data_IF_958773083671
#
_entry.id   IF_958773083671
#
_cell.length_a   1.000
_cell.length_b   1.000
_cell.length_c   1.000
_cell.angle_alpha   90.00
_cell.angle_beta   90.00
_cell.angle_gamma   90.00
#
_symmetry.space_group_name_H-M   'P 1'
#
loop_
_entity.id
_entity.type
_entity.pdbx_description
1 polymer ?
#
# COMPACT_ATOMS: atom_id res chain seq x y z
N UNK A 1 -29.29 12.41 -11.38
CA UNK A 1 -28.05 11.80 -11.45
C UNK A 1 -26.71 11.12 -12.28
N UNK A 2 -25.60 12.01 -12.68
CA UNK A 2 -24.35 11.43 -13.51
C UNK A 2 -23.88 10.31 -12.63
N UNK A 3 -23.98 9.03 -12.68
CA UNK A 3 -23.58 8.02 -12.24
C UNK A 3 -22.43 8.35 -12.66
N UNK A 4 -21.16 8.67 -11.05
CA UNK A 4 -19.55 8.61 -11.41
C UNK A 4 -19.32 7.31 -12.12
N UNK A 5 -19.13 7.47 -13.14
CA UNK A 5 -18.33 5.95 -13.81
C UNK A 5 -16.84 6.17 -13.04
N UNK A 6 -16.84 5.27 -12.03
CA UNK A 6 -15.31 4.88 -11.40
C UNK A 6 -14.56 4.14 -12.25
N UNK A 7 -13.35 4.18 -12.69
CA UNK A 7 -13.13 3.47 -13.69
C UNK A 7 -12.06 2.77 -12.36
N UNK A 8 -12.42 1.40 -12.62
CA UNK A 8 -11.67 0.32 -11.32
C UNK A 8 -10.09 0.98 -11.12
N UNK A 9 -9.46 1.04 -10.68
CA UNK A 9 -8.13 1.30 -10.52
C UNK A 9 -7.33 0.22 -10.58
N UNK A 10 -5.80 0.84 -12.13
CA UNK A 10 -5.44 -0.34 -12.40
C UNK A 10 -3.95 -0.19 -11.92
N UNK A 11 -3.33 -1.61 -12.15
CA UNK A 11 -2.24 -1.68 -12.14
C UNK A 11 -0.96 -1.14 -13.54
N UNK A 12 0.27 -0.35 -13.01
CA UNK A 12 0.74 -0.13 -13.93
C UNK A 12 1.89 -1.31 -14.19
N UNK A 13 1.70 -1.76 -15.39
CA UNK A 13 2.83 -3.67 -14.88
C UNK A 13 4.33 -3.32 -15.38
N UNK A 14 4.76 -2.12 -15.72
CA UNK A 14 5.95 -1.87 -15.64
C UNK A 14 6.82 -1.75 -14.13
N UNK A 15 5.91 -1.89 -12.99
CA UNK A 15 6.18 -1.21 -11.84
C UNK A 15 6.19 -2.80 -11.29
N UNK A 16 5.19 -3.72 -11.43
CA UNK A 16 4.97 -4.76 -11.29
C UNK A 16 5.68 -5.95 -11.62
N UNK A 17 6.24 -6.73 -10.99
CA UNK A 17 7.17 -8.04 -11.57
C UNK A 17 6.08 -9.12 -12.22
N UNK A 18 4.81 -9.59 -10.73
CA UNK A 18 3.88 -10.61 -11.49
C UNK A 18 2.71 -9.61 -12.18
N UNK A 19 1.92 -11.17 -12.92
CA UNK A 19 0.05 -10.40 -12.59
C UNK A 19 -0.41 -9.87 -11.53
N UNK A 20 -0.99 -8.84 -11.61
CA UNK A 20 -1.44 -8.05 -10.20
C UNK A 20 -2.78 -7.41 -10.62
N UNK A 21 -4.20 -7.44 -9.64
CA UNK A 21 -5.03 -6.84 -10.13
C UNK A 21 -5.68 -5.79 -9.00
N UNK A 22 -6.30 -4.59 -9.58
CA UNK A 22 -6.75 -4.20 -8.51
C UNK A 22 -8.35 -4.48 -8.61
N UNK A 23 -9.30 -4.93 -7.10
CA UNK A 23 -10.16 -4.98 -6.87
C UNK A 23 -10.85 -4.44 -5.11
N UNK A 24 -11.92 -4.96 -5.38
CA UNK A 24 -12.87 -4.91 -3.91
C UNK A 24 -12.07 -5.13 -2.92
N UNK A 25 -12.09 -4.99 -1.56
CA UNK A 25 -11.05 -5.57 -1.03
C UNK A 25 -12.26 -5.41 0.64
N UNK A 26 -12.04 -6.53 1.39
CA UNK A 26 -13.28 -6.76 2.48
C UNK A 26 -12.06 -6.46 3.54
N UNK A 27 -10.86 -5.98 3.42
CA UNK A 27 -10.25 -5.02 4.71
C UNK A 27 -10.18 -3.78 4.29
N UNK A 28 -10.34 -2.96 3.46
CA UNK A 28 -10.96 -1.73 3.05
C UNK A 28 -11.06 -1.54 1.65
N UNK A 29 -12.16 -0.61 1.06
CA UNK A 29 -12.28 -0.29 -0.35
C UNK A 29 -11.90 -1.40 -1.59
N UNK A 30 -10.67 -1.04 -1.43
CA UNK A 30 -9.51 -1.72 -2.95
C UNK A 30 -8.54 -2.33 -2.39
N UNK A 31 -8.02 -3.84 -2.57
CA UNK A 31 -7.13 -4.04 -2.76
C UNK A 31 -6.36 -4.38 -4.40
N UNK A 32 -5.32 -4.77 -3.94
CA UNK A 32 -4.19 -5.43 -4.81
C UNK A 32 -4.17 -7.28 -4.42
N UNK A 33 -4.40 -7.86 -5.61
CA UNK A 33 -4.72 -9.27 -5.48
C UNK A 33 -3.75 -9.56 -6.65
N UNK A 34 -2.97 -10.90 -6.33
CA UNK A 34 -2.22 -11.83 -7.21
C UNK A 34 -2.88 -12.73 -8.02
N UNK A 35 -2.82 -12.69 -9.35
CA UNK A 35 -3.24 -13.06 -10.32
C UNK A 35 -2.60 -14.80 -10.66
N UNK A 36 -1.36 -14.58 -10.33
CA UNK A 36 -0.40 -16.02 -10.28
C UNK A 36 0.35 -15.92 -8.77
N UNK A 37 0.76 -17.11 -8.87
CA UNK A 37 1.79 -17.76 -7.67
C UNK A 37 2.92 -16.69 -7.15
N UNK A 38 3.05 -16.27 -6.17
CA UNK A 38 4.56 -15.81 -5.80
C UNK A 38 5.29 -16.44 -5.66
N UNK A 39 6.08 -16.54 -5.61
CA UNK A 39 7.20 -17.30 -4.61
C UNK A 39 7.94 -16.26 -3.36
N UNK A 40 8.53 -16.71 -2.59
CA UNK A 40 8.49 -16.30 -1.01
C UNK A 40 10.36 -15.53 -1.58
N UNK A 41 10.50 -13.89 -1.03
CA UNK A 41 11.46 -13.59 -1.43
C UNK A 41 11.73 -12.93 -2.50
N UNK A 42 10.26 -12.99 -3.39
CA UNK A 42 10.62 -12.19 -4.86
C UNK A 42 9.87 -10.32 -4.61
N UNK A 43 10.11 -9.67 -5.38
CA UNK A 43 10.06 -8.55 -5.49
C UNK A 43 8.68 -8.32 -6.11
N UNK A 44 7.78 -7.88 -5.75
CA UNK A 44 6.43 -7.48 -6.34
C UNK A 44 6.14 -6.90 -6.85
N UNK A 45 5.88 -5.73 -6.72
CA UNK A 45 5.83 -4.37 -6.97
C UNK A 45 6.38 -3.29 -6.18
N UNK A 46 6.75 -2.36 -7.48
CA UNK A 46 7.26 -1.03 -6.78
C UNK A 46 6.18 0.21 -6.49
N UNK A 47 6.28 0.50 -5.28
CA UNK A 47 5.70 1.80 -5.04
C UNK A 47 5.82 2.97 -5.47
N UNK A 48 5.17 3.76 -6.80
CA UNK A 48 5.85 4.95 -7.33
C UNK A 48 4.58 6.57 -6.66
N UNK A 49 4.76 7.64 -6.69
CA UNK A 49 4.21 8.30 -6.53
C UNK A 49 5.06 9.75 -6.45
N UNK A 50 4.41 10.45 -6.16
CA UNK A 50 5.22 12.06 -6.00
C UNK A 50 5.69 12.31 -4.99
N UNK A 51 7.25 12.46 -4.98
CA UNK A 51 8.03 12.41 -4.35
C UNK A 51 7.54 14.01 -2.80
N UNK A 52 7.72 13.64 -1.96
CA UNK A 52 6.91 14.85 -0.81
C UNK A 52 8.23 14.64 0.38
N UNK A 53 8.37 15.59 0.86
CA UNK A 53 8.88 15.65 2.25
C UNK A 53 8.51 16.00 3.18
N UNK A 54 8.52 15.49 4.11
CA UNK A 54 7.91 15.68 5.73
C UNK A 54 7.16 16.69 5.94
N UNK A 55 7.90 18.13 5.82
CA UNK A 55 6.87 19.21 5.64
C UNK A 55 5.66 19.53 4.81
N UNK A 56 6.29 18.95 3.88
CA UNK A 56 5.19 18.76 2.67
C UNK A 56 3.80 17.85 3.44
N UNK A 57 4.28 16.64 3.82
CA UNK A 57 2.92 15.78 4.05
C UNK A 57 2.85 16.32 5.26
N UNK A 58 3.26 17.06 6.34
CA UNK A 58 2.79 17.46 7.45
C UNK A 58 1.58 18.64 7.28
N UNK A 59 1.82 19.60 6.03
CA UNK A 59 0.61 20.69 5.78
C UNK A 59 -0.41 19.82 4.82
N UNK A 60 -0.30 19.00 4.49
CA UNK A 60 -1.41 18.03 3.81
C UNK A 60 -2.43 18.13 4.54
N UNK A 61 -3.67 19.20 3.79
CA UNK A 61 -4.91 19.14 4.59
C UNK A 61 -5.36 17.98 4.03
N UNK A 62 -5.73 16.61 4.41
CA UNK A 62 -6.57 15.62 3.80
C UNK A 62 -7.62 15.50 2.97
N UNK A 63 -7.70 14.98 1.61
CA UNK A 63 -8.68 14.53 1.06
C UNK A 63 -8.78 13.22 2.16
N UNK A 64 -10.18 12.35 1.78
CA UNK A 64 -10.59 11.41 2.57
C UNK A 64 -9.64 10.18 2.24
N UNK A 65 -8.71 10.37 0.95
CA UNK A 65 -8.29 8.81 0.29
C UNK A 65 -6.49 9.63 0.42
N UNK A 66 -6.25 9.02 1.44
CA UNK A 66 -4.50 9.52 1.45
C UNK A 66 -3.67 8.86 1.09
N UNK A 67 -2.74 8.59 0.20
CA UNK A 67 -1.77 7.30 -0.61
C UNK A 67 -0.60 7.45 -0.28
N UNK A 68 -0.20 7.94 0.84
CA UNK A 68 1.10 8.59 1.45
C UNK A 68 1.76 7.11 1.86
N UNK A 69 2.93 7.08 1.34
CA UNK A 69 3.90 5.85 1.62
C UNK A 69 5.32 6.63 2.68
N UNK A 70 6.22 6.12 3.38
CA UNK A 70 7.20 6.15 4.12
C UNK A 70 8.29 5.72 2.87
N UNK A 71 9.13 6.60 2.82
CA UNK A 71 10.38 5.95 1.36
C UNK A 71 11.26 5.06 2.55
N UNK A 72 11.74 6.58 3.00
CA UNK A 72 13.00 6.82 4.14
C UNK A 72 12.37 7.85 5.24
N UNK A 73 14.22 7.93 5.58
CA UNK A 73 13.86 9.65 7.03
C UNK A 73 13.77 10.75 5.87
N UNK A 74 13.96 10.65 5.12
CA UNK A 74 13.45 12.11 3.97
C UNK A 74 12.84 11.80 3.39
N UNK A 75 12.14 11.42 2.49
CA UNK A 75 11.10 11.28 1.38
C UNK A 75 9.94 10.47 1.50
N UNK A 76 8.68 10.78 0.83
CA UNK A 76 7.34 10.26 1.56
C UNK A 76 6.81 10.33 -0.45
N UNK A 77 6.21 9.30 -0.30
CA UNK A 77 5.57 9.10 -2.19
C UNK A 77 4.32 9.40 -1.47
N UNK A 78 3.60 10.48 -2.43
CA UNK A 78 2.36 10.17 -2.90
C UNK A 78 1.39 9.42 -3.99
N UNK A 79 0.88 8.39 -3.78
CA UNK A 79 0.38 7.31 -4.75
C UNK A 79 -0.70 8.11 -5.29
N UNK A 80 -1.13 8.55 -5.11
CA UNK A 80 -2.28 9.73 -5.63
C UNK A 80 -2.32 10.45 -6.68
N UNK A 81 -0.55 10.61 -6.90
CA UNK A 81 0.09 11.28 -8.42
C UNK A 81 1.08 10.28 -8.70
N UNK A 82 0.82 9.49 -9.94
CA UNK A 82 1.81 9.00 -10.67
C UNK A 82 1.82 7.07 -9.83
N UNK A 83 1.23 6.96 -9.17
CA UNK A 83 0.54 6.11 -8.73
C UNK A 83 1.29 4.68 -9.12
N UNK A 84 1.65 3.57 -8.94
CA UNK A 84 2.00 2.28 -9.48
C UNK A 84 0.42 1.16 -9.45
N UNK A 85 -0.35 1.72 -8.25
CA UNK A 85 -1.54 0.55 -7.91
C UNK A 85 -1.35 0.16 -7.02
N UNK A 86 0.54 0.13 -6.26
CA UNK A 86 1.12 -0.31 -4.98
C UNK A 86 0.33 0.63 -3.79
N UNK A 87 -0.63 1.81 -4.33
CA UNK A 87 -1.25 2.61 -2.87
C UNK A 87 -2.32 2.02 -2.46
N UNK A 88 -3.03 0.51 -3.40
CA UNK A 88 -4.08 -0.06 -3.08
C UNK A 88 -3.66 -1.34 -1.81
N UNK A 89 -2.68 -1.63 -2.03
CA UNK A 89 -2.17 -2.68 -1.45
C UNK A 89 -2.44 -2.27 0.53
N UNK A 90 -3.21 -3.10 1.08
CA UNK A 90 -3.91 -2.77 2.79
C UNK A 90 -2.91 -3.26 3.63
N UNK A 91 -3.42 -3.06 4.58
CA UNK A 91 -2.62 -2.99 5.89
C UNK A 91 -2.66 -4.09 6.51
N UNK A 92 -1.88 -5.53 6.93
CA UNK A 92 -1.94 -6.76 7.81
C UNK A 92 -1.17 -6.19 8.60
N UNK A 93 -1.77 -6.76 10.02
CA UNK A 93 -0.75 -6.72 10.96
C UNK A 93 0.27 -8.64 10.93
N UNK A 94 -0.27 -9.30 10.32
CA UNK A 94 0.52 -10.27 9.43
C UNK A 94 0.29 -10.13 8.28
N UNK A 95 1.26 -9.25 7.65
CA UNK A 95 0.90 -9.43 5.90
C UNK A 95 2.07 -10.19 5.38
N UNK A 96 1.49 -10.38 4.08
CA UNK A 96 2.35 -11.34 3.36
C UNK A 96 3.68 -10.90 2.59
N UNK A 97 3.06 -9.63 2.83
CA UNK A 97 4.52 -8.58 2.04
C UNK A 97 5.42 -7.92 2.60
N UNK A 98 6.52 -7.32 2.58
CA UNK A 98 7.51 -6.39 3.27
C UNK A 98 7.69 -5.46 2.37
N UNK A 99 8.23 -4.10 3.15
CA UNK A 99 8.51 -3.04 2.00
C UNK A 99 9.85 -3.08 2.25
N UNK A 100 11.12 -2.19 1.49
CA UNK A 100 12.53 -1.60 1.54
C UNK A 100 12.58 -1.00 0.75
N UNK A 101 13.23 0.19 1.01
CA UNK A 101 13.88 1.40 0.12
C UNK A 101 15.39 1.08 -0.40
N UNK A 102 15.31 1.01 -1.72
CA UNK A 102 16.55 0.77 -2.38
C UNK A 102 16.77 1.66 -3.84
N UNK A 103 18.09 1.87 -3.16
CA UNK A 103 18.46 2.89 -4.56
C UNK A 103 16.99 4.28 -4.60
N UNK A 104 16.50 4.83 -3.75
CA UNK A 104 15.32 5.87 -3.23
C UNK A 104 13.97 4.85 -4.58
N UNK A 105 13.66 3.78 -4.03
CA UNK A 105 12.94 3.11 -5.06
C UNK A 105 11.95 2.22 -3.85
N UNK A 106 10.81 2.75 -3.68
CA UNK A 106 10.60 1.23 -2.45
C UNK A 106 9.52 0.38 -3.22
N UNK A 107 10.19 -0.71 -2.78
CA UNK A 107 10.10 -2.06 -3.18
C UNK A 107 9.08 -3.13 -2.08
N UNK A 108 8.35 -3.55 -2.80
CA UNK A 108 7.78 -4.26 -2.02
C UNK A 108 8.03 -5.84 -2.44
N UNK A 109 8.50 -6.82 -1.62
CA UNK A 109 8.67 -7.58 -1.34
C UNK A 109 7.84 -9.26 -0.79
N UNK A 110 7.87 -10.29 -1.27
CA UNK A 110 6.88 -11.43 -0.50
C UNK A 110 7.54 -12.06 0.42
N UNK A 111 7.18 -12.09 1.47
CA UNK A 111 7.73 -12.73 2.56
C UNK A 111 7.19 -14.23 3.04
N UNK A 112 6.48 -14.94 2.51
CA UNK A 112 6.38 -16.03 2.32
C UNK A 112 5.81 -16.37 0.77
N UNK A 113 5.39 -17.69 -0.21
CA UNK A 113 4.72 -18.08 -1.05
C UNK A 113 3.18 -17.03 -0.65
N UNK A 114 3.20 -16.53 -1.84
CA UNK A 114 1.48 -16.05 -2.31
C UNK A 114 1.08 -16.55 -3.22
N UNK A 115 -0.36 -17.31 -2.99
CA UNK A 115 -1.17 -18.11 -3.88
C UNK A 115 -1.69 -16.95 -4.84
N UNK A 116 -2.22 -17.50 -6.28
CA UNK A 116 -2.92 -16.76 -7.18
C UNK A 116 -3.98 -16.37 -6.05
N UNK A 117 -4.87 -15.23 -5.99
CA UNK A 117 -6.51 -15.32 -5.80
C UNK A 117 -5.73 -14.06 -4.43
N UNK A 118 -4.50 -14.37 -3.82
CA UNK A 118 -4.48 -13.64 -2.49
C UNK A 118 -4.47 -12.14 -2.62
N UNK A 119 -5.44 -11.45 -1.24
CA UNK A 119 -5.11 -9.82 -1.23
C UNK A 119 -3.67 -10.15 -1.13
N UNK A 120 -2.76 -8.86 -1.40
CA UNK A 120 -1.36 -8.73 -0.84
C UNK A 120 -1.67 -7.71 0.39
N UNK A 121 -0.87 -7.67 0.87
CA UNK A 121 -0.52 -6.57 1.90
C UNK A 121 0.58 -6.57 2.34
N UNK A 122 0.69 -5.40 3.39
CA UNK A 122 2.15 -5.14 3.85
C UNK A 122 1.79 -4.24 5.77
N UNK A 123 2.48 -4.30 6.28
CA UNK A 123 2.48 -3.77 7.60
C UNK A 123 2.46 -1.84 7.67
N UNK A 124 2.00 -1.31 7.48
CA UNK A 124 1.54 0.20 7.77
C UNK A 124 2.42 0.88 8.77
N UNK A 125 4.07 0.44 9.21
CA UNK A 125 4.52 0.67 10.10
C UNK A 125 5.27 2.42 9.99
N UNK A 126 4.27 3.09 10.71
CA UNK A 126 4.27 4.42 10.54
C UNK A 126 5.60 5.24 12.08
N UNK A 127 6.01 6.35 12.08
CA UNK A 127 6.61 6.54 13.28
C UNK A 127 5.65 6.91 14.15
N UNK A 128 5.92 6.69 15.59
CA UNK A 128 5.11 6.70 17.08
C UNK A 128 4.51 8.50 16.94
N UNK A 129 4.74 9.41 16.03
CA UNK A 129 3.38 10.90 16.34
C UNK A 129 2.68 10.41 15.27
N UNK A 130 2.43 9.49 15.27
CA UNK A 130 1.12 9.50 13.94
C UNK A 130 0.07 8.98 14.85
N UNK A 131 -1.50 9.34 14.28
CA UNK A 131 -2.45 8.68 15.04
C UNK A 131 -2.70 7.09 15.22
N UNK A 132 -3.10 6.66 16.16
CA UNK A 132 -3.54 5.32 15.80
C UNK A 132 -5.21 5.51 15.14
N UNK A 133 -5.07 4.21 14.91
CA UNK A 133 -6.20 3.69 13.43
C UNK A 133 -6.77 2.51 14.31
N UNK A 134 -8.47 2.13 14.41
CA UNK A 134 -8.60 1.14 14.63
C UNK A 134 -8.29 -0.09 13.32
N UNK A 135 -7.72 -1.49 13.58
CA UNK A 135 -7.32 -2.91 13.00
C UNK A 135 -8.31 -3.14 12.42
N UNK A 136 -8.74 -3.70 11.86
CA UNK A 136 -9.37 -5.21 11.20
C UNK A 136 -9.18 -5.56 9.90
N UNK A 137 -7.24 -6.25 10.61
CA UNK A 137 -6.82 -6.43 9.44
C UNK A 137 -7.69 -8.37 9.57
N UNK A 138 -8.22 -8.81 10.46
CA UNK A 138 -8.56 -10.13 10.65
C UNK A 138 -7.35 -10.93 10.68
N UNK A 139 -5.81 -10.51 11.49
CA UNK A 139 -4.81 -11.56 11.53
C UNK A 139 -5.11 -12.22 12.79
N UNK A 140 -4.51 -13.36 12.92
CA UNK A 140 -5.14 -13.84 14.33
C UNK A 140 -4.29 -13.22 15.63
N UNK A 141 -3.05 -12.49 14.99
CA UNK A 141 -1.97 -11.49 16.25
C UNK A 141 -2.24 -9.90 15.59
N UNK A 142 -3.58 -9.73 15.52
CA UNK A 142 -4.28 -8.61 15.33
C UNK A 142 -3.87 -7.67 16.97
N UNK A 143 -2.68 -6.62 16.00
CA UNK A 143 -2.55 -5.03 17.42
C UNK A 143 -3.77 -4.62 17.62
N UNK A 144 -5.39 -4.76 16.87
CA UNK A 144 -6.23 -3.79 17.30
C UNK A 144 -5.97 -2.42 16.34
N UNK A 145 -4.72 -2.10 16.53
CA UNK A 145 -4.55 -0.48 16.43
C UNK A 145 -3.39 -0.67 15.27
N UNK A 146 -3.50 0.14 14.33
CA UNK A 146 -2.01 0.55 13.36
C UNK A 146 -1.97 2.38 13.34
N UNK A 147 -0.73 2.97 12.89
CA UNK A 147 -0.48 4.18 12.89
C UNK A 147 -0.91 4.26 11.15
N UNK A 148 -1.38 5.58 10.71
CA UNK A 148 -1.66 6.19 10.05
C UNK A 148 -1.47 7.79 10.10
N UNK A 149 -1.58 8.21 8.89
CA UNK A 149 -0.98 9.60 8.62
C UNK A 149 -2.62 10.20 8.50
N UNK A 150 -3.26 10.21 9.38
CA UNK A 150 -4.26 10.99 9.85
C UNK A 150 -4.31 13.01 9.41
N UNK A 151 -5.22 13.28 8.88
CA UNK A 151 -5.34 15.00 9.06
C UNK A 151 -6.64 15.51 9.86
#
# INVERSE_FOLDING_TARGET
MKARNSKTPKINPKAARYDLRVGPSSLHRYGVFALEDIPRGHRVIEYTGKHLTFEQVWNIQAPKDVYIAKMNGRWFLDGSSGGSGAQFVNHSCDPNMSWRCVRNRLLFFSRRKIHAGEELTVDYCYPVKLQRVACHCGARRCRGTFRYILN
#
